data_IF_071525819608
#
_entry.id   IF_071525819608
#
_cell.length_a   1.000
_cell.length_b   1.000
_cell.length_c   1.000
_cell.angle_alpha   90.00
_cell.angle_beta   90.00
_cell.angle_gamma   90.00
#
_symmetry.space_group_name_H-M   'P 1'
#
loop_
_entity.id
_entity.type
_entity.pdbx_description
1 polymer ?
#
# COMPACT_ATOMS: atom_id res chain seq x y z
N UNK A 1 2.28 -0.10 5.73
CA UNK A 1 1.34 0.67 4.79
C UNK A 1 -0.23 0.13 4.51
N UNK A 2 -0.92 1.10 5.00
CA UNK A 2 -2.43 0.94 4.53
C UNK A 2 -3.06 1.24 2.99
N UNK A 3 -3.23 0.45 2.48
CA UNK A 3 -3.76 0.81 0.85
C UNK A 3 -5.40 0.37 0.71
N UNK A 4 -5.78 1.88 0.27
CA UNK A 4 -7.54 1.59 0.34
C UNK A 4 -8.07 1.16 -1.28
N UNK A 5 -8.43 1.00 -1.60
CA UNK A 5 -9.38 0.65 -2.98
C UNK A 5 -10.47 0.94 -2.68
N UNK A 6 -11.34 1.56 -3.85
CA UNK A 6 -12.96 1.77 -4.01
C UNK A 6 -12.98 0.35 -4.93
N UNK A 7 -13.91 -0.40 -4.97
CA UNK A 7 -14.46 -1.44 -5.60
C UNK A 7 -15.96 -1.74 -5.69
N UNK A 8 -16.79 -1.26 -6.67
CA UNK A 8 -18.32 -1.60 -6.52
C UNK A 8 -18.28 -3.02 -6.19
N UNK A 9 -19.84 -3.02 -5.25
CA UNK A 9 -20.15 -4.48 -4.98
C UNK A 9 -20.84 -5.15 -6.29
N UNK A 10 -20.35 -6.68 -6.00
CA UNK A 10 -20.70 -7.44 -7.56
C UNK A 10 -22.10 -6.80 -8.07
N UNK A 11 -23.12 -7.04 -7.23
CA UNK A 11 -24.33 -7.47 -7.72
C UNK A 11 -24.79 -5.86 -7.49
N UNK A 12 -25.26 -5.03 -6.13
CA UNK A 12 -25.70 -3.91 -6.01
C UNK A 12 -24.60 -2.86 -6.72
N UNK A 13 -23.91 -2.78 -7.11
CA UNK A 13 -22.47 -1.61 -7.73
C UNK A 13 -22.40 -0.52 -6.74
N UNK A 14 -22.49 -0.49 -5.77
CA UNK A 14 -22.68 0.45 -4.41
C UNK A 14 -21.30 0.59 -4.30
N UNK A 15 -20.45 1.63 -4.23
CA UNK A 15 -19.03 2.01 -3.82
C UNK A 15 -18.68 1.15 -2.49
N UNK A 16 -17.86 0.00 -2.35
CA UNK A 16 -17.21 0.22 -1.07
C UNK A 16 -15.83 0.27 -1.14
N UNK A 17 -15.39 0.56 -0.01
CA UNK A 17 -14.06 0.81 0.32
C UNK A 17 -13.98 -0.62 0.77
N UNK A 18 -12.06 -1.30 0.39
CA UNK A 18 -11.82 -2.16 0.80
C UNK A 18 -10.33 -1.42 1.33
N UNK A 19 -9.67 -1.57 2.92
CA UNK A 19 -8.77 -1.71 3.00
C UNK A 19 -7.71 -3.19 3.85
N UNK A 20 -6.42 -2.55 2.97
CA UNK A 20 -5.56 -3.55 3.19
C UNK A 20 -4.62 -3.46 3.56
N UNK A 21 -3.94 -3.76 5.02
CA UNK A 21 -2.54 -3.45 5.40
C UNK A 21 -1.34 -4.52 4.77
N UNK A 22 -0.63 -3.89 4.80
CA UNK A 22 0.77 -4.33 3.90
C UNK A 22 2.48 -4.50 3.86
N UNK A 23 3.27 -4.92 4.03
CA UNK A 23 4.79 -4.47 4.88
C UNK A 23 5.00 -4.26 3.62
N UNK A 24 5.38 -3.13 3.58
CA UNK A 24 6.77 -2.25 2.57
C UNK A 24 8.29 -2.14 3.13
N UNK A 25 8.93 -1.90 2.09
CA UNK A 25 10.41 -2.08 2.08
C UNK A 25 10.84 -0.70 2.09
N UNK A 26 11.82 -0.06 2.81
CA UNK A 26 11.75 1.62 3.09
C UNK A 26 13.41 0.03 3.67
N UNK A 27 14.45 0.64 3.00
CA UNK A 27 16.04 0.92 3.41
C UNK A 27 16.48 2.23 4.25
N UNK A 28 16.21 3.11 3.78
CA UNK A 28 16.90 4.38 4.31
C UNK A 28 15.97 5.14 5.29
N UNK A 29 14.56 4.87 5.62
CA UNK A 29 13.66 5.05 6.59
C UNK A 29 13.33 6.66 6.22
N UNK A 30 12.95 6.39 5.10
CA UNK A 30 12.70 8.28 4.88
C UNK A 30 11.06 8.62 4.79
N UNK A 31 10.43 7.41 4.80
CA UNK A 31 8.83 7.80 5.51
C UNK A 31 8.35 7.59 6.71
N UNK A 32 7.48 8.71 7.34
CA UNK A 32 7.19 8.79 8.60
C UNK A 32 5.91 8.26 8.71
N UNK A 33 5.23 8.51 9.66
CA UNK A 33 3.90 7.96 10.18
C UNK A 33 3.04 9.01 9.72
N UNK A 34 2.22 8.90 8.97
CA UNK A 34 1.06 9.60 8.84
C UNK A 34 1.34 10.54 7.02
N UNK A 35 2.55 10.24 6.81
CA UNK A 35 2.99 10.36 5.05
C UNK A 35 2.25 9.71 3.68
N UNK A 36 1.80 9.92 3.07
CA UNK A 36 1.62 9.56 1.83
C UNK A 36 2.70 8.92 0.78
N UNK A 37 2.52 7.13 0.91
CA UNK A 37 3.77 6.80 -0.36
C UNK A 37 3.25 6.37 -1.43
N UNK A 38 3.61 6.09 -2.32
CA UNK A 38 3.67 5.31 -3.68
C UNK A 38 4.70 4.02 -3.15
N UNK A 39 4.08 3.02 -3.71
CA UNK A 39 4.97 1.73 -3.88
C UNK A 39 4.74 0.80 -4.67
N UNK A 40 5.86 -0.24 -5.16
CA UNK A 40 5.94 -0.69 -5.94
C UNK A 40 6.26 -2.27 -5.78
N UNK A 41 5.77 -3.18 -6.51
CA UNK A 41 5.91 -4.40 -6.35
C UNK A 41 7.80 -4.58 -6.72
N UNK A 42 8.16 -5.81 -5.78
CA UNK A 42 9.60 -6.11 -6.18
C UNK A 42 9.94 -7.42 -6.03
N UNK A 43 11.32 -7.75 -5.70
CA UNK A 43 11.77 -9.33 -5.36
C UNK A 43 11.24 -9.28 -3.37
N UNK A 44 10.55 -10.45 -3.61
CA UNK A 44 10.75 -10.43 -1.88
C UNK A 44 11.63 -10.66 -0.58
N UNK A 45 11.91 -9.21 0.06
CA UNK A 45 12.23 -9.54 1.09
C UNK A 45 12.18 -10.40 2.49
N UNK A 46 11.15 -10.85 2.64
CA UNK A 46 10.57 -11.98 2.95
C UNK A 46 9.44 -12.39 3.32
N UNK A 47 8.89 -13.32 3.86
CA UNK A 47 7.67 -13.76 2.97
C UNK A 47 6.33 -13.24 2.88
N UNK A 48 6.22 -11.92 3.62
CA UNK A 48 4.89 -10.68 3.22
C UNK A 48 5.44 -9.63 2.88
N UNK A 49 6.82 -9.29 2.69
CA UNK A 49 7.51 -8.33 2.63
C UNK A 49 8.00 -7.90 0.83
N UNK A 50 6.72 -7.91 0.20
CA UNK A 50 7.28 -7.62 -1.45
C UNK A 50 6.87 -6.39 -2.12
N UNK A 51 6.77 -5.01 -1.28
CA UNK A 51 6.46 -4.28 -1.57
C UNK A 51 7.75 -3.18 -1.32
N UNK A 52 8.21 -2.10 -2.23
CA UNK A 52 9.26 -1.47 -2.31
C UNK A 52 8.75 0.06 -2.21
N UNK A 53 9.35 1.11 -1.22
CA UNK A 53 8.90 2.14 -0.93
C UNK A 53 9.52 3.14 -2.51
N UNK A 54 9.08 3.93 -3.20
CA UNK A 54 9.59 4.54 -4.82
C UNK A 54 9.63 5.77 -4.20
N UNK A 55 8.32 6.49 -3.43
CA UNK A 55 8.60 8.18 -3.39
C UNK A 55 7.21 8.07 -2.14
N UNK A 56 7.55 9.46 -1.51
CA UNK A 56 6.59 10.25 -0.58
C UNK A 56 6.27 11.28 -1.35
N UNK A 57 4.80 11.04 -1.33
CA UNK A 57 3.95 12.28 -2.33
C UNK A 57 3.36 13.19 -0.84
N UNK A 58 3.78 14.19 -1.07
CA UNK A 58 3.25 15.49 -0.13
C UNK A 58 1.83 15.63 -0.25
#
# INVERSE_FOLDING_TARGET
>A
VKVERLFPHPIYKKPIKKIKKIKAHDPNQEAKEGDRVRIIESRPYSKEKQFLLLEVIK
#
